data_IF_498499573069
#
_entry.id   IF_498499573069
#
_cell.length_a   1.000
_cell.length_b   1.000
_cell.length_c   1.000
_cell.angle_alpha   90.00
_cell.angle_beta   90.00
_cell.angle_gamma   90.00
#
_symmetry.space_group_name_H-M   'P 1'
#
loop_
_entity.id
_entity.type
_entity.pdbx_description
1 polymer ?
#
# COMPACT_ATOMS: atom_id res chain seq x y z
N UNK A 1 17.11 -16.06 -8.05
CA UNK A 1 17.16 -14.82 -6.91
C UNK A 1 17.22 -15.64 -5.66
N UNK A 2 18.12 -15.20 -4.99
CA UNK A 2 18.58 -15.35 -3.22
C UNK A 2 17.60 -15.32 -2.58
N UNK A 3 16.97 -15.55 -1.76
CA UNK A 3 15.89 -15.63 -0.82
C UNK A 3 17.05 -15.14 0.34
N UNK A 4 16.41 -14.01 1.23
CA UNK A 4 17.42 -13.75 2.30
C UNK A 4 16.86 -14.93 3.43
N UNK A 5 17.87 -15.13 4.25
CA UNK A 5 17.59 -16.34 5.73
C UNK A 5 16.14 -15.36 6.27
N UNK A 6 15.65 -15.98 6.36
CA UNK A 6 13.84 -16.24 7.22
C UNK A 6 14.60 -15.62 8.76
N UNK A 7 13.85 -15.06 9.91
CA UNK A 7 14.33 -15.03 10.78
C UNK A 7 13.25 -15.14 11.76
N UNK A 8 13.22 -16.12 12.67
CA UNK A 8 12.14 -16.61 13.59
C UNK A 8 11.63 -15.29 14.51
N UNK A 9 10.04 -15.12 14.41
CA UNK A 9 9.59 -14.09 15.29
C UNK A 9 8.65 -15.07 15.75
N UNK A 10 8.51 -14.55 17.10
CA UNK A 10 7.35 -14.92 18.04
C UNK A 10 6.29 -13.62 18.52
N UNK A 11 5.01 -14.13 18.29
CA UNK A 11 4.07 -13.18 17.79
C UNK A 11 2.79 -13.96 19.01
N UNK A 12 1.87 -13.22 19.81
CA UNK A 12 0.61 -13.54 20.16
C UNK A 12 -0.66 -13.22 19.13
N UNK A 13 -1.55 -13.98 19.18
CA UNK A 13 -2.68 -14.43 17.72
C UNK A 13 -3.18 -14.14 18.98
N UNK A 14 -4.77 -13.97 18.45
CA UNK A 14 -6.12 -14.27 18.97
C UNK A 14 -6.15 -15.66 18.60
N UNK A 15 -6.99 -16.45 20.01
CA UNK A 15 -7.40 -17.88 19.57
C UNK A 15 -8.23 -18.20 18.55
N UNK A 16 -8.73 -17.02 17.96
CA UNK A 16 -9.68 -17.17 16.63
C UNK A 16 -8.97 -17.36 15.48
N UNK A 17 -7.73 -17.00 15.17
CA UNK A 17 -6.91 -16.53 14.25
C UNK A 17 -6.23 -17.68 14.54
N UNK A 18 -5.73 -18.32 15.27
CA UNK A 18 -4.96 -19.36 15.38
C UNK A 18 -5.73 -20.94 14.53
N UNK A 19 -7.29 -20.93 15.15
CA UNK A 19 -7.49 -22.04 14.91
C UNK A 19 -7.92 -21.75 13.42
N UNK A 20 -8.07 -20.68 12.79
CA UNK A 20 -8.30 -20.34 11.07
C UNK A 20 -6.66 -20.76 10.32
N UNK A 21 -5.37 -20.67 11.14
CA UNK A 21 -4.30 -21.18 10.65
C UNK A 21 -4.27 -22.69 11.12
N UNK A 22 -4.13 -23.42 11.99
CA UNK A 22 -4.27 -24.45 11.67
C UNK A 22 -5.49 -25.31 11.12
N UNK A 23 -6.57 -24.79 10.61
CA UNK A 23 -7.34 -25.39 9.39
C UNK A 23 -7.02 -25.39 8.30
N UNK A 24 -6.62 -23.95 7.99
CA UNK A 24 -5.88 -23.76 6.64
C UNK A 24 -4.41 -24.83 6.61
N UNK A 25 -3.72 -25.37 7.29
CA UNK A 25 -2.80 -26.15 7.00
C UNK A 25 -3.63 -27.53 7.14
N UNK A 26 -4.42 -27.94 8.05
CA UNK A 26 -4.91 -28.82 7.78
C UNK A 26 -5.69 -28.99 6.74
N UNK A 27 -6.58 -28.58 6.17
CA UNK A 27 -7.03 -28.72 4.92
C UNK A 27 -6.19 -28.65 4.05
N UNK A 28 -4.86 -28.71 3.82
CA UNK A 28 -3.63 -29.18 2.87
C UNK A 28 -3.27 -27.76 1.74
N UNK A 29 -3.82 -26.79 2.46
CA UNK A 29 -3.92 -25.44 1.34
C UNK A 29 -2.95 -25.14 1.76
N UNK A 30 -1.62 -25.15 2.83
CA UNK A 30 -0.73 -24.90 3.19
C UNK A 30 -0.02 -25.43 3.98
N UNK A 31 1.59 -25.92 3.63
CA UNK A 31 2.33 -26.38 4.18
C UNK A 31 2.73 -25.89 5.86
N UNK A 32 2.12 -25.46 6.06
CA UNK A 32 3.03 -24.63 7.93
C UNK A 32 2.15 -23.30 8.07
N UNK A 33 2.06 -23.11 9.39
CA UNK A 33 1.14 -22.09 10.08
C UNK A 33 2.37 -20.76 9.20
N UNK A 34 3.60 -20.81 9.29
CA UNK A 34 4.76 -19.80 8.80
C UNK A 34 4.40 -19.20 7.64
N UNK A 35 3.97 -20.18 6.75
CA UNK A 35 3.39 -20.06 5.05
C UNK A 35 1.71 -19.26 4.93
N UNK A 36 1.64 -19.61 6.03
CA UNK A 36 -0.31 -19.16 6.16
C UNK A 36 0.28 -17.59 6.62
N UNK A 37 1.32 -17.38 7.56
CA UNK A 37 1.24 -15.65 8.12
C UNK A 37 2.13 -15.39 6.53
N UNK A 38 2.80 -15.58 6.10
CA UNK A 38 3.74 -14.54 4.93
C UNK A 38 3.02 -14.79 3.82
N UNK A 39 1.78 -15.26 3.31
CA UNK A 39 0.96 -15.22 2.57
C UNK A 39 -0.30 -13.83 3.05
N UNK A 40 -0.62 -13.98 4.44
CA UNK A 40 -1.44 -12.61 4.93
C UNK A 40 -0.65 -11.44 4.86
N UNK A 41 1.00 -12.10 5.27
CA UNK A 41 1.69 -10.34 5.44
C UNK A 41 1.81 -10.09 3.74
N UNK A 42 1.76 -10.53 2.75
CA UNK A 42 1.92 -10.12 1.71
C UNK A 42 0.96 -9.42 1.07
N UNK A 43 -0.38 -10.12 1.27
CA UNK A 43 -1.64 -9.70 1.21
C UNK A 43 -1.90 -8.12 1.74
N UNK A 44 -1.62 -7.93 3.01
CA UNK A 44 -1.06 -6.77 3.77
C UNK A 44 -0.50 -5.72 3.12
N UNK A 45 1.01 -6.13 2.87
CA UNK A 45 1.87 -5.12 2.28
C UNK A 45 1.05 -4.51 0.79
N UNK A 46 0.62 -5.42 0.06
CA UNK A 46 -0.27 -4.87 -0.92
C UNK A 46 -1.17 -3.59 -0.68
N UNK A 47 -2.21 -3.80 0.34
CA UNK A 47 -3.15 -2.90 0.80
C UNK A 47 -2.84 -1.65 1.18
N UNK A 48 -1.03 -1.63 1.95
CA UNK A 48 -0.39 -0.25 2.21
C UNK A 48 0.26 0.30 1.58
N UNK A 49 0.51 -0.47 0.50
CA UNK A 49 0.85 0.52 -1.15
C UNK A 49 -0.14 1.31 -1.52
N UNK A 50 -1.51 1.13 -1.46
CA UNK A 50 -2.61 2.39 -1.36
C UNK A 50 -2.55 3.29 -0.51
N UNK A 51 -2.17 3.02 0.78
CA UNK A 51 -2.05 4.43 2.37
C UNK A 51 -0.60 4.91 1.25
N UNK A 52 0.07 4.79 0.53
CA UNK A 52 0.81 5.48 0.14
C UNK A 52 0.76 6.44 -1.03
N UNK A 53 -0.39 6.23 -1.67
CA UNK A 53 -0.73 6.90 -2.51
C UNK A 53 -1.99 7.74 -1.97
N UNK A 54 -2.91 7.75 -1.03
CA UNK A 54 -3.37 8.09 0.07
C UNK A 54 -2.75 10.10 0.32
N UNK A 55 -1.44 8.96 0.43
CA UNK A 55 -0.60 10.03 1.61
C UNK A 55 0.21 11.02 0.23
N UNK A 56 0.68 10.41 -0.68
CA UNK A 56 1.05 11.20 -1.56
C UNK A 56 0.41 12.40 -2.40
N UNK A 57 -1.17 12.01 -2.25
CA UNK A 57 -2.79 12.58 -3.20
C UNK A 57 -2.78 13.74 -1.72
N UNK A 58 -2.52 13.31 -0.42
CA UNK A 58 -2.84 13.98 0.86
C UNK A 58 -1.92 15.96 0.56
N UNK A 59 -1.24 15.05 0.60
CA UNK A 59 0.37 15.86 0.33
C UNK A 59 0.15 16.89 -0.80
N UNK A 60 -0.04 16.65 -2.21
CA UNK A 60 -0.22 17.10 -3.38
C UNK A 60 -1.04 18.25 -3.41
N UNK A 61 -2.28 17.54 -3.02
CA UNK A 61 -3.38 18.50 -2.32
C UNK A 61 -3.20 19.93 -1.49
N UNK A 62 -2.14 19.38 0.04
CA UNK A 62 -1.98 20.72 0.79
C UNK A 62 -0.96 21.32 0.29
N UNK A 63 0.01 21.05 -0.57
CA UNK A 63 1.07 21.79 -1.60
C UNK A 63 0.49 22.61 -2.85
N UNK A 64 -0.90 21.93 -3.34
CA UNK A 64 -1.42 23.09 -3.79
C UNK A 64 -2.70 23.69 -3.55
N UNK A 65 -2.62 23.86 -2.08
CA UNK A 65 -3.82 24.85 -1.18
C UNK A 65 -2.87 25.86 -0.89
N UNK A 66 -1.47 25.60 -0.39
CA UNK A 66 -0.62 26.44 -0.11
C UNK A 66 0.58 26.93 -1.23
N UNK A 67 -0.03 26.82 -2.66
CA UNK A 67 0.73 27.21 -4.04
C UNK A 67 -0.20 28.79 -4.03
N UNK A 68 -0.69 29.27 -3.11
CA UNK A 68 -1.08 31.14 -3.40
C UNK A 68 -2.54 30.86 -3.72
N UNK A 69 -3.11 32.02 -4.20
CA UNK A 69 -4.66 32.46 -4.68
C UNK A 69 -4.82 31.88 -5.49
N UNK A 70 -6.36 30.80 -5.60
CA UNK A 70 -6.94 30.76 -6.86
C UNK A 70 -7.14 31.56 -7.74
N UNK A 71 -6.73 31.37 -8.87
CA UNK A 71 -7.02 32.58 -10.29
C UNK A 71 -8.04 32.04 -11.24
N UNK A 72 -8.66 32.39 -11.73
CA UNK A 72 -9.20 31.92 -12.79
C UNK A 72 -8.27 31.69 -14.09
N UNK A 73 -8.73 30.58 -14.71
CA UNK A 73 -8.10 29.70 -15.26
C UNK A 73 -8.96 29.44 -16.65
N UNK A 74 -8.60 30.26 -18.04
CA UNK A 74 -9.36 29.95 -19.32
C UNK A 74 -8.55 29.05 -20.77
N UNK A 75 -9.05 27.91 -20.69
CA UNK A 75 -8.46 26.28 -21.56
C UNK A 75 -7.43 26.98 -22.58
N UNK A 76 -8.26 28.39 -23.09
CA UNK A 76 -7.41 28.56 -24.08
C UNK A 76 -6.14 29.52 -24.19
N UNK A 77 -6.04 30.04 -22.97
CA UNK A 77 -4.88 30.84 -22.06
C UNK A 77 -3.83 29.94 -21.63
N UNK A 78 -4.46 28.55 -21.03
CA UNK A 78 -3.33 27.52 -20.80
C UNK A 78 -2.60 26.95 -21.75
N UNK A 79 -3.30 26.58 -22.77
CA UNK A 79 -2.72 26.06 -24.11
C UNK A 79 -2.03 27.06 -24.59
N UNK A 80 -1.79 28.57 -24.70
CA UNK A 80 -1.41 29.29 -24.87
C UNK A 80 0.13 28.86 -24.48
N UNK A 81 0.09 29.28 -23.21
CA UNK A 81 1.31 29.73 -21.85
C UNK A 81 2.08 28.12 -21.90
N UNK A 82 1.29 27.11 -22.28
CA UNK A 82 2.11 25.86 -22.45
C UNK A 82 2.50 26.11 -23.91
N UNK A 83 1.76 26.27 -24.69
CA UNK A 83 3.09 26.21 -26.26
C UNK A 83 4.14 26.99 -26.16
N UNK A 84 4.37 28.08 -25.39
CA UNK A 84 5.42 29.23 -25.35
C UNK A 84 6.27 29.11 -24.53
N UNK A 85 6.02 27.82 -23.27
CA UNK A 85 7.23 27.80 -22.93
C UNK A 85 7.74 26.18 -23.04
N UNK A 86 7.58 25.60 -23.83
CA UNK A 86 8.36 24.38 -24.41
C UNK A 86 9.32 25.24 -25.67
#
# INVERSE_FOLDING_TARGET
MTSSPKRPLTVSLDPADIDRIEAAVASGDFTSASEVVEAALSLWAGTNTDRDFDRRLKAAYDKGKASGPPRELRLPDLLRDLKSAG
#
